data_IF_970226578485
#
_entry.id   IF_970226578485
#
_cell.length_a   1.000
_cell.length_b   1.000
_cell.length_c   1.000
_cell.angle_alpha   90.00
_cell.angle_beta   90.00
_cell.angle_gamma   90.00
#
_symmetry.space_group_name_H-M   'P 1'
#
loop_
_entity.id
_entity.type
_entity.pdbx_description
1 polymer ?
#
# COMPACT_ATOMS: atom_id res chain seq x y z
N UNK A 1 -18.87 -1.75 10.49
CA UNK A 1 -18.14 -1.20 9.16
C UNK A 1 -17.02 -1.22 8.42
N UNK A 2 -16.76 -1.21 6.90
CA UNK A 2 -15.26 -1.46 6.91
C UNK A 2 -14.80 -0.52 6.82
N UNK A 3 -13.97 -0.34 7.86
CA UNK A 3 -13.32 1.11 7.94
C UNK A 3 -12.18 1.54 7.09
N UNK A 4 -12.10 0.71 5.57
CA UNK A 4 -11.41 1.00 4.45
C UNK A 4 -11.79 2.53 3.56
N UNK A 5 -11.28 3.63 3.05
CA UNK A 5 -11.89 4.22 2.09
C UNK A 5 -12.09 3.53 0.96
N UNK A 6 -13.34 3.64 0.23
CA UNK A 6 -12.84 2.96 -1.29
C UNK A 6 -12.67 3.67 -2.30
N UNK A 7 -12.18 2.91 -3.25
CA UNK A 7 -11.50 3.30 -3.88
C UNK A 7 -11.90 4.86 -4.81
N UNK A 8 -13.41 5.22 -5.01
CA UNK A 8 -13.87 6.40 -5.14
C UNK A 8 -13.35 7.71 -4.60
N UNK A 9 -13.56 7.37 -2.86
CA UNK A 9 -13.31 8.37 -2.05
C UNK A 9 -12.00 8.59 -2.00
N UNK A 10 -10.85 7.75 -2.39
CA UNK A 10 -9.42 8.13 -2.41
C UNK A 10 -8.90 8.67 -3.87
N UNK A 11 -9.91 8.48 -4.57
CA UNK A 11 -9.44 9.91 -6.13
C UNK A 11 -9.88 10.65 -5.74
N UNK A 12 -11.30 11.14 -5.15
CA UNK A 12 -11.58 12.07 -5.06
C UNK A 12 -10.75 13.32 -3.57
N UNK A 13 -10.39 12.60 -2.61
CA UNK A 13 -8.97 13.17 -1.81
C UNK A 13 -8.07 13.47 -3.14
N UNK A 14 -7.75 12.78 -3.96
CA UNK A 14 -6.76 13.17 -4.66
C UNK A 14 -6.73 14.02 -5.68
N UNK A 15 -7.47 14.15 -6.12
CA UNK A 15 -8.47 15.82 -6.91
C UNK A 15 -8.29 16.74 -6.40
N UNK A 16 -8.74 16.60 -4.58
CA UNK A 16 -8.65 17.96 -3.98
C UNK A 16 -7.23 18.02 -3.71
N UNK A 17 -6.65 17.36 -3.58
CA UNK A 17 -4.44 17.25 -3.00
C UNK A 17 -4.72 18.08 -4.38
N UNK A 18 -4.40 17.42 -5.03
CA UNK A 18 -3.72 17.98 -6.68
C UNK A 18 -4.28 19.74 -7.03
N UNK A 19 -5.48 20.12 -6.97
CA UNK A 19 -6.19 21.71 -6.99
C UNK A 19 -5.31 22.26 -5.40
N UNK A 20 -5.40 21.85 -4.46
CA UNK A 20 -4.87 22.82 -3.39
C UNK A 20 -2.86 22.79 -3.29
N UNK A 21 -2.06 21.95 -4.38
CA UNK A 21 -1.44 21.87 -4.88
C UNK A 21 -1.02 23.05 -6.38
N UNK A 22 -1.90 23.26 -6.49
CA UNK A 22 -2.07 23.94 -7.88
C UNK A 22 -1.65 23.37 -8.83
N UNK A 23 -1.44 21.58 -8.77
CA UNK A 23 -1.48 20.32 -10.15
C UNK A 23 -2.61 20.47 -10.62
N UNK A 24 -2.62 19.71 -11.60
CA UNK A 24 -3.57 19.29 -12.49
C UNK A 24 -4.23 17.52 -12.23
N UNK A 25 -4.96 16.94 -12.12
CA UNK A 25 -5.89 15.69 -11.69
C UNK A 25 -5.23 15.11 -12.81
N UNK A 26 -4.02 14.08 -13.15
CA UNK A 26 -3.64 12.94 -14.23
C UNK A 26 -4.69 12.22 -15.05
N UNK A 27 -4.90 12.66 -16.00
CA UNK A 27 -5.74 11.64 -16.58
C UNK A 27 -5.20 10.07 -16.96
N UNK A 28 -4.26 9.76 -17.43
CA UNK A 28 -3.38 8.69 -17.29
C UNK A 28 -2.28 8.19 -16.64
N UNK A 29 -2.23 6.76 -16.52
CA UNK A 29 -1.62 6.54 -15.26
C UNK A 29 -0.28 6.60 -15.42
N UNK A 30 0.61 6.87 -16.64
CA UNK A 30 2.00 7.63 -17.16
C UNK A 30 1.93 8.67 -15.91
N UNK A 31 0.91 9.84 -16.33
CA UNK A 31 1.18 10.90 -16.19
C UNK A 31 0.64 11.12 -14.63
N UNK A 32 0.18 10.15 -14.05
CA UNK A 32 0.01 10.38 -12.38
C UNK A 32 1.76 9.31 -12.06
N UNK A 33 1.84 8.63 -12.78
CA UNK A 33 3.16 8.29 -12.12
C UNK A 33 4.52 9.34 -12.12
N UNK A 34 4.25 9.79 -13.53
CA UNK A 34 5.49 11.07 -13.38
C UNK A 34 5.12 12.25 -12.32
N UNK A 35 3.83 12.35 -11.92
CA UNK A 35 3.50 13.61 -11.03
C UNK A 35 4.09 13.05 -9.44
N UNK A 36 3.58 11.80 -9.47
CA UNK A 36 4.14 11.14 -7.76
C UNK A 36 5.52 11.35 -7.83
N UNK A 37 6.00 11.27 -9.02
CA UNK A 37 7.73 11.19 -9.10
C UNK A 37 8.50 12.57 -8.81
N UNK A 38 7.55 13.07 -9.36
CA UNK A 38 8.23 14.84 -8.84
C UNK A 38 7.98 15.01 -7.91
N UNK A 39 6.67 14.75 -7.01
CA UNK A 39 6.43 15.66 -5.92
C UNK A 39 7.23 14.51 -4.65
N UNK A 40 7.41 13.14 -5.15
CA UNK A 40 8.49 12.56 -4.07
C UNK A 40 9.46 12.86 -4.05
N UNK A 41 10.28 13.35 -5.44
CA UNK A 41 11.74 14.08 -5.18
C UNK A 41 11.17 15.51 -4.43
N UNK A 42 10.73 16.58 -5.03
CA UNK A 42 10.83 17.69 -4.20
C UNK A 42 10.55 18.11 -2.84
N UNK A 43 9.69 16.62 -2.40
CA UNK A 43 9.47 16.71 -0.78
C UNK A 43 10.69 15.61 -0.14
N UNK A 44 11.65 14.90 -1.21
CA UNK A 44 12.83 14.10 0.07
C UNK A 44 12.34 12.79 -0.05
N UNK A 45 11.30 12.15 -0.69
CA UNK A 45 10.91 10.79 -0.05
C UNK A 45 11.91 9.93 -0.54
N UNK A 46 12.50 9.12 0.47
CA UNK A 46 13.13 8.26 0.47
C UNK A 46 13.68 6.86 -0.12
N UNK A 47 11.97 7.08 -1.64
CA UNK A 47 11.98 5.72 -2.24
C UNK A 47 12.71 5.79 -3.54
N UNK A 48 13.15 4.89 -4.38
CA UNK A 48 13.69 5.40 -5.66
C UNK A 48 13.21 5.88 -6.63
N UNK A 49 14.03 6.20 -7.76
CA UNK A 49 13.22 6.31 -8.78
C UNK A 49 12.38 5.20 -9.49
N UNK A 50 11.10 5.41 -10.38
CA UNK A 50 10.36 4.51 -10.88
C UNK A 50 11.03 3.51 -11.94
N UNK A 51 12.13 4.07 -12.57
CA UNK A 51 13.24 3.04 -13.38
C UNK A 51 13.70 2.30 -12.72
N UNK A 52 14.32 2.79 -11.39
CA UNK A 52 15.04 1.93 -10.40
C UNK A 52 13.97 0.71 -9.28
N UNK A 53 12.96 1.31 -9.33
CA UNK A 53 12.13 0.16 -8.67
C UNK A 53 12.55 -1.16 -8.68
N UNK A 54 13.34 -2.46 -8.26
CA UNK A 54 13.03 -3.79 -8.35
C UNK A 54 11.96 -4.15 -9.07
N UNK A 55 11.42 -4.96 -10.66
CA UNK A 55 10.27 -5.41 -10.60
C UNK A 55 10.04 -6.74 -9.71
N UNK A 56 9.57 -6.64 -8.74
CA UNK A 56 8.87 -7.26 -7.48
C UNK A 56 7.92 -8.07 -8.63
N UNK A 57 8.31 -9.49 -9.45
CA UNK A 57 7.59 -10.06 -9.83
C UNK A 57 6.58 -10.32 -8.60
N UNK A 58 5.48 -10.19 -8.95
CA UNK A 58 4.01 -10.44 -8.04
C UNK A 58 4.38 -12.16 -7.85
N UNK A 59 4.49 -12.42 -6.20
CA UNK A 59 5.08 -13.31 -5.89
C UNK A 59 3.39 -13.91 -5.34
N UNK A 60 3.68 -15.52 -5.66
CA UNK A 60 2.08 -15.98 -5.27
C UNK A 60 2.13 -15.50 -3.38
N UNK A 61 0.96 -15.08 -3.13
CA UNK A 61 0.63 -14.39 -1.49
C UNK A 61 1.59 -16.00 -1.27
N UNK A 62 2.57 -15.82 -0.39
CA UNK A 62 3.58 -16.42 0.28
C UNK A 62 2.24 -16.47 1.77
N UNK A 63 1.67 -17.80 1.95
CA UNK A 63 0.91 -18.20 2.77
C UNK A 63 1.85 -18.12 4.01
N UNK A 64 2.03 -16.99 4.55
CA UNK A 64 2.44 -16.48 5.42
C UNK A 64 1.93 -17.63 7.00
N UNK A 65 3.23 -17.68 7.73
CA UNK A 65 3.21 -18.86 8.69
C UNK A 65 2.17 -19.12 9.66
N UNK A 66 1.02 -18.14 9.71
CA UNK A 66 0.10 -18.07 10.72
C UNK A 66 -0.14 -19.34 11.82
N UNK A 67 0.32 -20.53 10.96
CA UNK A 67 -0.27 -22.17 11.74
C UNK A 67 0.46 -22.17 12.70
N UNK A 68 1.69 -22.00 12.76
CA UNK A 68 3.04 -22.38 13.48
C UNK A 68 2.48 -21.59 15.09
N UNK A 69 2.05 -20.80 15.14
CA UNK A 69 2.11 -19.89 16.35
C UNK A 69 0.40 -19.97 17.27
N UNK A 70 -0.56 -20.53 16.02
CA UNK A 70 -2.17 -20.80 16.88
C UNK A 70 -1.85 -22.10 17.15
N UNK A 71 -0.91 -23.11 16.67
CA UNK A 71 -1.05 -24.68 17.11
C UNK A 71 -0.22 -24.84 18.65
N UNK A 72 0.50 -24.42 18.40
CA UNK A 72 1.43 -23.84 20.44
C UNK A 72 0.55 -23.46 21.30
N UNK A 73 -0.07 -22.27 21.11
CA UNK A 73 -1.39 -21.79 22.04
C UNK A 73 -2.51 -22.88 22.10
N UNK A 74 -3.03 -23.49 21.54
CA UNK A 74 -4.14 -24.19 20.85
C UNK A 74 -3.70 -25.88 22.13
N UNK A 75 -2.46 -26.15 21.82
CA UNK A 75 -1.96 -27.40 22.29
C UNK A 75 -1.24 -26.80 23.95
N UNK A 76 -1.40 -25.79 24.45
CA UNK A 76 -1.28 -25.49 25.60
C UNK A 76 -2.24 -24.99 26.42
N UNK A 77 -3.46 -24.90 26.09
CA UNK A 77 -4.86 -24.82 26.57
C UNK A 77 -5.25 -25.80 26.57
N UNK A 78 -4.87 -26.93 25.58
CA UNK A 78 -5.46 -28.18 26.07
C UNK A 78 -4.79 -28.88 27.03
N UNK A 79 -3.86 -28.92 27.42
CA UNK A 79 -3.01 -28.99 28.45
C UNK A 79 -3.55 -28.80 29.56
N UNK A 80 -3.54 -27.45 30.00
CA UNK A 80 -4.64 -26.83 31.26
C UNK A 80 -5.72 -27.54 31.20
N UNK A 81 -6.06 -27.46 30.41
CA UNK A 81 -7.98 -27.95 30.84
C UNK A 81 -7.65 -29.21 30.91
N UNK A 82 -7.14 -30.33 31.31
CA UNK A 82 -7.06 -31.60 31.51
C UNK A 82 -6.73 -31.89 33.28
#
# INVERSE_FOLDING_TARGET
MNDKATVRQVYALAAVLCERAGEEFPETREAASELIERLRIETGHPAPRLQDRPYRRRGRPRRDDDGRASSAAAAELAREMR
#
